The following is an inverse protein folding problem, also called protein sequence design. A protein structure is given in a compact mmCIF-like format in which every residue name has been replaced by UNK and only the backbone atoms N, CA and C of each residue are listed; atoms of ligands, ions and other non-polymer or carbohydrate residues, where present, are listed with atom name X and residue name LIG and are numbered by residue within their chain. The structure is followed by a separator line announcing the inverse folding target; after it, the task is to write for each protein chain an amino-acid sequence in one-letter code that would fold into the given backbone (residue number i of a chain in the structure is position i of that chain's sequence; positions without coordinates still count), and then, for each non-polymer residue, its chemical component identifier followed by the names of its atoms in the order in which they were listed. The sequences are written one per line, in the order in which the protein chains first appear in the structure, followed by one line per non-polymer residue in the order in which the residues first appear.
data_IF_145742814840
#
_entry.id   IF_145742814840
#
_cell.length_a   1.000
_cell.length_b   1.000
_cell.length_c   1.000
_cell.angle_alpha   90.00
_cell.angle_beta   90.00
_cell.angle_gamma   90.00
#
_symmetry.space_group_name_H-M   'P 1'
#
loop_
_entity.id
_entity.type
_entity.pdbx_description
1 polymer ?
#
# COMPACT_ATOMS: atom_id res chain seq x y z
N UNK A 1 -3.95 7.93 -9.14
CA UNK A 1 -2.57 8.62 -8.59
C UNK A 1 -0.76 8.19 -9.19
N UNK A 2 -0.13 9.56 -9.15
CA UNK A 2 0.23 9.11 -10.42
C UNK A 2 2.30 8.40 -8.96
N UNK A 3 2.51 7.74 -10.18
CA UNK A 3 3.92 7.22 -9.58
C UNK A 3 5.29 7.73 -9.55
N UNK A 4 6.17 6.91 -9.15
CA UNK A 4 7.62 8.22 -9.25
C UNK A 4 8.19 8.48 -10.85
N UNK A 5 7.24 7.73 -11.68
CA UNK A 5 8.09 8.03 -13.44
C UNK A 5 6.95 9.26 -13.70
N UNK A 6 5.53 9.56 -12.99
CA UNK A 6 4.53 10.20 -13.53
C UNK A 6 3.31 9.19 -14.03
N UNK A 7 3.48 7.99 -14.35
CA UNK A 7 2.18 6.88 -14.36
C UNK A 7 1.17 6.84 -13.84
N UNK A 8 0.03 7.46 -14.88
CA UNK A 8 -1.04 7.32 -13.73
C UNK A 8 -1.62 5.52 -13.38
N UNK A 9 -1.52 4.76 -12.02
CA UNK A 9 -1.99 3.95 -11.31
C UNK A 9 -3.18 3.88 -10.79
N UNK A 10 -3.82 2.90 -11.27
CA UNK A 10 -5.40 2.68 -10.82
C UNK A 10 -5.56 1.22 -9.69
N UNK A 11 -6.10 1.39 -8.84
CA UNK A 11 -6.33 0.10 -8.06
C UNK A 11 -7.05 -0.69 -8.93
N UNK A 12 -7.94 -0.52 -9.38
CA UNK A 12 -8.83 -1.20 -11.02
C UNK A 12 -7.68 -1.69 -11.66
N UNK A 13 -6.71 -1.47 -12.19
CA UNK A 13 -5.66 -2.26 -12.91
C UNK A 13 -5.33 -3.38 -12.52
N UNK A 14 -5.47 -3.89 -11.34
CA UNK A 14 -4.89 -4.98 -10.77
C UNK A 14 -5.88 -5.97 -10.37
N UNK A 15 -7.31 -5.77 -10.81
CA UNK A 15 -8.22 -6.68 -10.95
C UNK A 15 -7.44 -8.10 -11.35
N UNK A 16 -7.85 -9.21 -10.14
CA UNK A 16 -7.08 -10.72 -10.63
C UNK A 16 -6.12 -10.92 -10.31
N UNK A 17 -5.63 -9.74 -9.22
CA UNK A 17 -4.15 -9.79 -8.39
C UNK A 17 -5.09 -9.92 -6.80
N UNK A 18 -4.21 -10.31 -5.79
CA UNK A 18 -4.58 -10.13 -4.52
C UNK A 18 -3.23 -9.01 -3.92
N UNK A 19 -4.37 -8.02 -3.51
CA UNK A 19 -3.36 -6.45 -2.98
C UNK A 19 -3.26 -5.80 -1.98
N UNK A 20 -1.95 -5.93 -1.54
CA UNK A 20 -2.15 -4.60 0.18
C UNK A 20 -2.08 -3.29 -0.60
N UNK A 21 -3.38 -2.88 -0.04
CA UNK A 21 -3.18 -1.06 -0.20
C UNK A 21 -2.14 -0.64 1.40
N UNK A 22 -1.93 0.40 1.44
CA UNK A 22 -0.88 0.97 2.07
C UNK A 22 -1.03 2.08 2.37
N UNK A 23 -1.58 2.59 3.34
CA UNK A 23 -0.84 4.44 3.30
C UNK A 23 0.07 4.95 4.36
N UNK A 24 0.98 5.01 3.77
CA UNK A 24 2.10 5.34 4.55
C UNK A 24 2.55 7.16 4.38
N UNK A 25 3.51 7.58 5.37
CA UNK A 25 4.29 8.54 5.65
C UNK A 25 5.51 7.61 5.49
N UNK A 26 6.61 7.83 4.39
CA UNK A 26 7.88 7.21 5.02
C UNK A 26 9.10 8.12 5.40
N UNK A 27 9.02 9.16 6.14
CA UNK A 27 9.46 9.77 7.58
C UNK A 27 9.03 9.40 8.85
N UNK A 28 7.71 8.84 8.64
CA UNK A 28 7.68 7.68 10.20
C UNK A 28 8.23 6.10 10.39
N UNK A 29 8.40 6.02 11.39
CA UNK A 29 9.59 4.63 12.31
C UNK A 29 8.20 4.19 11.91
N UNK A 30 7.30 3.81 12.41
CA UNK A 30 5.98 2.74 12.07
C UNK A 30 5.95 2.34 10.11
N UNK A 31 6.27 3.57 9.76
CA UNK A 31 5.75 3.20 8.45
C UNK A 31 7.31 2.48 8.07
N UNK A 32 8.43 2.66 8.39
CA UNK A 32 9.33 1.89 8.00
C UNK A 32 9.21 0.11 8.33
N UNK A 33 8.95 -0.21 9.49
CA UNK A 33 8.49 -1.25 10.05
C UNK A 33 8.18 -1.80 9.01
N UNK A 34 6.59 -0.91 9.13
CA UNK A 34 5.84 -1.73 7.76
C UNK A 34 6.66 -2.37 6.62
N UNK A 35 7.26 -1.27 5.96
CA UNK A 35 7.97 -1.58 4.78
C UNK A 35 8.96 -2.65 5.03
N UNK A 36 9.50 -3.25 5.78
CA UNK A 36 10.37 -4.37 5.86
C UNK A 36 9.59 -5.57 5.91
N UNK A 37 8.32 -5.67 6.88
CA UNK A 37 7.26 -6.48 6.80
C UNK A 37 6.33 -7.05 5.35
N UNK A 38 6.44 -6.06 4.76
CA UNK A 38 6.17 -6.09 3.62
C UNK A 38 6.96 -6.41 2.70
N UNK A 39 7.82 -6.11 2.28
CA UNK A 39 9.13 -6.71 1.35
C UNK A 39 8.97 -7.98 1.73
N UNK A 40 9.05 -8.92 2.93
CA UNK A 40 9.26 -10.21 2.70
C UNK A 40 7.76 -10.62 2.66
N UNK A 41 7.05 -10.65 2.29
CA UNK A 41 5.58 -10.86 2.02
C UNK A 41 5.59 -10.48 0.89
N UNK A 42 5.80 -9.24 -0.30
CA UNK A 42 6.09 -9.24 -1.53
C UNK A 42 7.21 -10.07 -2.37
N UNK A 43 8.39 -10.06 -1.55
CA UNK A 43 9.76 -11.57 -2.24
C UNK A 43 8.85 -12.65 -2.37
N UNK A 44 8.02 -13.12 -1.63
CA UNK A 44 7.21 -14.32 -1.22
C UNK A 44 6.38 -14.84 -2.16
N UNK A 45 5.10 -13.68 -1.99
CA UNK A 45 4.38 -14.01 -3.11
C UNK A 45 3.61 -13.33 -3.97
N UNK A 46 4.89 -12.55 -4.74
CA UNK A 46 4.53 -11.40 -5.75
C UNK A 46 4.63 -12.60 -7.45
N UNK A 47 5.12 -14.09 -7.30
CA UNK A 47 4.96 -14.53 -8.20
C UNK A 47 3.50 -15.30 -7.98
N UNK A 48 2.48 -15.31 -6.95
CA UNK A 48 1.83 -16.30 -6.62
C UNK A 48 0.55 -15.15 -7.25
N UNK A 49 0.67 -13.80 -7.53
CA UNK A 49 -0.17 -12.56 -7.81
C UNK A 49 -0.33 -11.99 -6.66
N UNK A 50 0.51 -11.63 -5.80
CA UNK A 50 0.62 -10.60 -4.99
C UNK A 50 0.70 -9.48 -5.36
N UNK A 51 0.51 -8.53 -5.63
CA UNK A 51 0.77 -6.93 -5.29
C UNK A 51 0.54 -6.30 -4.20
N UNK A 52 1.42 -5.08 -4.11
CA UNK A 52 1.31 -4.13 -3.18
C UNK A 52 0.90 -2.60 -3.57
N UNK A 53 0.13 -1.96 -3.36
CA UNK A 53 -0.27 -0.13 -3.66
C UNK A 53 -0.48 0.58 -3.26
N UNK A 54 1.20 1.11 -2.98
CA UNK A 54 1.25 1.73 -1.27
C UNK A 54 1.45 3.56 -2.07
N UNK A 55 0.31 3.88 -1.00
CA UNK A 55 -0.33 5.27 -1.05
C UNK A 55 0.68 6.27 -0.09
N UNK A 56 1.77 6.86 -0.60
CA UNK A 56 2.04 8.32 0.08
C UNK A 56 1.19 9.41 0.61
N UNK A 57 1.40 10.08 1.21
CA UNK A 57 1.05 10.88 1.93
C UNK A 57 1.49 12.29 2.69
N UNK A 58 2.96 12.12 2.14
CA UNK A 58 3.83 12.98 2.54
C UNK A 58 3.60 13.85 1.54
N UNK A 59 3.59 15.32 2.17
CA UNK A 59 4.02 16.72 1.55
C UNK A 59 4.96 16.97 0.55
N UNK A 60 5.92 16.58 0.82
CA UNK A 60 7.57 16.81 -0.18
C UNK A 60 7.31 15.50 -1.05
N UNK A 61 7.02 16.25 -2.38
CA UNK A 61 7.53 15.24 -3.90
C UNK A 61 8.69 14.64 -3.68
N UNK A 62 9.66 15.30 -3.85
CA UNK A 62 10.97 14.66 -3.97
C UNK A 62 11.48 13.66 -2.70
N UNK A 63 11.06 14.28 -1.74
CA UNK A 63 11.09 13.11 -0.51
C UNK A 63 10.70 11.86 -0.70
N UNK A 64 9.54 11.70 -1.53
CA UNK A 64 8.51 10.63 -1.62
C UNK A 64 9.70 9.83 -2.93
N UNK A 65 9.56 10.63 -3.64
CA UNK A 65 10.40 9.86 -4.97
C UNK A 65 11.41 9.25 -4.54
N UNK A 66 12.53 9.83 -3.83
CA UNK A 66 13.78 9.34 -3.32
C UNK A 66 13.66 7.77 -2.15
N UNK A 67 12.45 8.48 -1.54
CA UNK A 67 12.51 7.08 -0.70
C UNK A 67 11.41 5.79 -1.20
N UNK A 68 10.65 6.23 -2.49
CA UNK A 68 10.34 5.08 -3.05
C UNK A 68 10.93 4.27 -3.69
N UNK A 69 12.46 5.05 -4.61
CA UNK A 69 12.87 4.42 -5.81
C UNK A 69 13.46 3.16 -5.40
N UNK A 70 13.79 2.52 -4.12
CA UNK A 70 14.00 1.02 -4.03
C UNK A 70 13.16 0.23 -3.46
N UNK A 71 11.75 0.39 -3.16
CA UNK A 71 10.88 -0.21 -3.15
C UNK A 71 10.25 -1.16 -4.39
N UNK A 72 10.32 -2.56 -4.39
CA UNK A 72 9.78 -3.34 -5.41
C UNK A 72 8.33 -3.28 -5.89
N UNK A 73 7.63 -2.82 -5.32
CA UNK A 73 5.62 -2.58 -5.79
C UNK A 73 5.94 -1.19 -6.08
N UNK A 74 4.29 -1.18 -6.32
CA UNK A 74 3.60 0.41 -7.14
C UNK A 74 3.60 1.60 -5.45
N UNK A 75 4.62 2.49 -6.05
CA UNK A 75 4.23 3.62 -5.15
C UNK A 75 3.94 4.56 -5.63
N UNK A 76 2.64 5.28 -5.06
CA UNK A 76 2.11 6.66 -5.64
C UNK A 76 2.04 7.52 -4.61
N UNK A 77 1.66 8.62 -5.09
CA UNK A 77 1.23 9.45 -4.05
C UNK A 77 0.32 10.41 -4.28
N UNK A 78 -0.73 10.66 -3.22
CA UNK A 78 -1.98 11.25 -2.94
C UNK A 78 -1.45 12.84 -2.73
N UNK A 79 -1.80 14.02 -3.88
CA UNK A 79 -1.14 15.36 -3.59
C UNK A 79 -1.73 16.41 -2.52
N UNK A 80 -3.00 15.48 -2.16
CA UNK A 80 -3.85 16.06 -1.04
C UNK A 80 -3.35 15.71 0.28
N UNK A 81 -2.30 14.98 0.36
CA UNK A 81 -1.60 14.05 1.49
C UNK A 81 -2.68 13.83 2.77
N UNK A 82 -2.48 14.48 4.30
CA UNK A 82 -3.31 14.02 4.93
C UNK A 82 -4.60 15.02 4.91
N UNK A 83 -5.17 15.28 3.90
CA UNK A 83 -6.31 15.81 3.69
C UNK A 83 -7.22 15.14 2.82
N UNK A 84 -6.30 14.03 1.95
CA UNK A 84 -6.83 13.22 0.99
C UNK A 84 -8.35 12.84 1.79
N UNK A 85 -9.40 12.62 0.78
CA UNK A 85 -10.66 12.35 1.06
C UNK A 85 -10.58 10.67 1.08
N UNK A 86 -9.98 10.10 0.84
CA UNK A 86 -9.51 8.26 0.94
C UNK A 86 -9.54 8.30 2.56
N UNK A 87 -8.86 8.71 2.85
CA UNK A 87 -8.37 8.67 4.14
C UNK A 87 -9.77 8.69 5.23
N UNK A 88 -10.93 9.55 4.96
CA UNK A 88 -12.08 9.52 5.60
C UNK A 88 -12.98 8.03 4.75
N UNK A 89 -13.09 7.91 3.85
CA UNK A 89 -13.48 6.75 2.99
C UNK A 89 -13.21 5.29 3.14
N UNK A 90 -11.94 5.49 4.07
CA UNK A 90 -11.28 3.86 3.78
C UNK A 90 -11.23 4.26 5.49
N UNK A 91 -11.92 5.17 6.71
CA UNK A 91 -12.02 4.83 7.98
C UNK A 91 -10.33 5.15 8.66
N UNK A 92 -9.05 5.70 7.94
CA UNK A 92 -8.02 5.71 8.35
C UNK A 92 -7.92 6.87 9.64
N UNK A 93 -7.19 6.53 10.52
CA UNK A 93 -7.04 7.14 11.73
C UNK A 93 -5.48 7.23 12.20
N UNK A 94 -5.14 6.82 11.59
CA UNK A 94 -3.24 6.79 12.39
C UNK A 94 -2.92 6.19 10.40
N UNK A 95 -1.54 6.23 11.04
CA UNK A 95 -0.46 5.49 9.56
C UNK A 95 0.45 4.96 10.16
N UNK A 96 0.94 4.43 9.62
CA UNK A 96 0.67 3.39 8.40
C UNK A 96 -0.93 3.16 8.45
N UNK A 97 -1.69 2.72 7.60
CA UNK A 97 -2.78 2.11 7.82
C UNK A 97 -2.99 0.87 6.41
N UNK A 98 -3.27 -0.46 6.88
CA UNK A 98 -3.31 -1.67 5.86
C UNK A 98 -4.10 -2.01 5.67
N UNK A 99 -4.59 -2.16 3.99
CA UNK A 99 -6.09 -3.30 4.20
C UNK A 99 -5.82 -4.26 2.78
N UNK A 100 -6.38 -4.93 2.98
CA UNK A 100 -5.90 -6.39 1.73
C UNK A 100 -7.42 -6.15 0.87
N UNK A 101 -7.05 -6.43 -0.61
CA UNK A 101 -8.03 -6.72 -1.41
C UNK A 101 -7.96 -7.85 -2.43
N UNK A 102 -9.30 -8.44 -2.56
CA UNK A 102 -9.39 -9.79 -2.96
C UNK A 102 -9.15 -9.73 -4.88
N UNK A 103 -8.97 -10.76 -5.15
CA UNK A 103 -9.04 -10.81 -6.95
C UNK A 103 -9.93 -9.99 -7.06
N UNK A 104 -10.99 -10.02 -6.81
CA UNK A 104 -12.02 -9.67 -7.69
C UNK A 104 -12.13 -8.11 -7.51
N UNK A 105 -11.37 -7.42 -6.88
CA UNK A 105 -10.95 -5.97 -6.24
C UNK A 105 -11.85 -5.60 -5.73
N UNK A 106 -12.03 -6.46 -4.33
CA UNK A 106 -12.99 -6.37 -3.59
C UNK A 106 -12.21 -5.81 -2.14
N UNK A 107 -12.99 -4.97 -1.34
CA UNK A 107 -11.76 -4.60 0.10
C UNK A 107 -13.00 -5.96 0.96
N UNK A 108 -11.67 -6.72 1.27
CA UNK A 108 -11.40 -8.06 2.01
C UNK A 108 -11.32 -7.74 3.32
N UNK A 109 -10.32 -7.10 4.24
CA UNK A 109 -9.67 -7.22 5.38
C UNK A 109 -9.13 -5.74 5.71
N UNK A 110 -9.58 -4.60 7.07
CA UNK A 110 -8.56 -4.00 7.42
C UNK A 110 -7.96 -4.94 8.23
N UNK A 111 -5.98 -4.00 8.38
CA UNK A 111 -5.41 -4.91 8.89
C UNK A 111 -5.31 -4.30 10.58
N UNK A 112 -4.99 -4.91 11.44
CA UNK A 112 -4.75 -4.54 13.10
C UNK A 112 -3.47 -5.17 13.26
N UNK A 113 -3.49 -5.05 14.77
CA UNK A 113 -2.63 -4.95 15.78
C UNK A 113 -2.47 -6.59 15.66
N UNK A 114 -3.64 -7.47 15.64
CA UNK A 114 -4.01 -8.88 15.78
C UNK A 114 -4.12 -9.59 14.38
N UNK A 115 -4.09 -8.99 13.25
CA UNK A 115 -4.01 -9.36 12.44
C UNK A 115 -2.71 -10.15 11.72
N UNK A 116 -3.04 -11.79 11.23
CA UNK A 116 -1.81 -12.28 10.61
C UNK A 116 -1.99 -11.98 9.22
N UNK A 117 -1.02 -11.14 8.44
CA UNK A 117 -1.27 -10.71 7.54
C UNK A 117 -0.66 -11.45 6.33
N UNK A 118 0.12 -12.41 6.55
CA UNK A 118 0.68 -13.54 5.82
C UNK A 118 -0.29 -14.49 5.78
N UNK A 119 -1.01 -14.47 6.66
CA UNK A 119 -2.19 -16.02 6.75
C UNK A 119 -3.23 -15.41 5.74
N UNK A 120 -4.10 -14.12 6.17
CA UNK A 120 -4.73 -13.32 5.03
C UNK A 120 -4.44 -13.51 3.70
N UNK A 121 -2.96 -12.78 3.35
CA UNK A 121 -3.17 -13.19 1.83
C UNK A 121 -3.24 -14.74 1.17
N UNK A 122 -2.37 -15.37 1.96
CA UNK A 122 -2.22 -16.86 1.74
C UNK A 122 -3.96 -17.59 0.99
N UNK A 123 -4.53 -16.97 2.03
CA UNK A 123 -6.27 -17.51 1.80
C UNK A 123 -6.95 -16.75 0.62
N UNK A 124 -6.21 -15.86 0.33
CA UNK A 124 -7.09 -15.57 -0.93
C UNK A 124 -6.13 -15.71 -2.35
N UNK A 125 -5.10 -15.52 -2.13
CA UNK A 125 -4.09 -16.42 -3.37
C UNK A 125 -4.87 -17.92 -3.69
#
# INVERSE_FOLDING_TARGET
MPDIQGNIRRLTDLKGKVVVIDFTVYNNTASGARNLSLRELYNRYASQGLEVYQISLDADEHFWKTSADNLPWICVRDPQGVYSTYLSLYGVTGLPATFLVNRSNELSLRVNEKTDLEQAIKNLL
#
